data_IF_998764663838
#
_entry.id   IF_998764663838
#
_cell.length_a   1.000
_cell.length_b   1.000
_cell.length_c   1.000
_cell.angle_alpha   90.00
_cell.angle_beta   90.00
_cell.angle_gamma   90.00
#
_symmetry.space_group_name_H-M   'P 1'
#
loop_
_entity.id
_entity.type
_entity.pdbx_description
1 polymer ?
#
# COMPACT_ATOMS: atom_id res chain seq x y z
N UNK A 1 -15.94 27.49 28.82
CA UNK A 1 -15.66 26.51 28.40
C UNK A 1 -14.82 26.38 26.89
N UNK A 2 -14.14 26.11 26.13
CA UNK A 2 -14.02 25.87 25.14
C UNK A 2 -13.68 24.55 24.81
N UNK A 3 -14.34 24.26 23.93
CA UNK A 3 -14.04 22.81 23.33
C UNK A 3 -12.87 22.85 22.42
N UNK A 4 -11.99 22.32 22.48
CA UNK A 4 -10.43 21.73 21.68
C UNK A 4 -10.95 21.06 20.80
N UNK A 5 -11.46 21.08 19.50
CA UNK A 5 -11.43 19.99 18.81
C UNK A 5 -10.20 19.98 18.01
N UNK A 6 -10.24 18.62 18.55
CA UNK A 6 -9.02 17.80 18.12
C UNK A 6 -9.08 17.61 16.38
N UNK A 7 -8.20 18.41 15.94
CA UNK A 7 -8.31 18.06 14.25
C UNK A 7 -7.26 16.87 14.16
N UNK A 8 -7.68 15.82 14.17
CA UNK A 8 -6.56 14.71 13.57
C UNK A 8 -5.91 15.17 12.28
N UNK A 9 -4.44 14.78 12.21
CA UNK A 9 -3.72 15.23 11.39
C UNK A 9 -4.35 14.42 9.96
N UNK A 10 -4.78 14.65 9.24
CA UNK A 10 -4.86 14.60 7.56
C UNK A 10 -3.17 14.43 7.34
N UNK A 11 -3.01 12.86 7.24
CA UNK A 11 -1.91 12.67 6.15
C UNK A 11 -3.00 12.22 5.19
N UNK A 12 -2.25 13.43 3.73
CA UNK A 12 -2.83 12.67 2.78
C UNK A 12 -2.72 11.56 2.32
N UNK A 13 -3.64 10.72 0.96
CA UNK A 13 -2.86 9.41 0.65
C UNK A 13 -1.69 9.79 -0.08
N UNK A 14 -0.66 9.14 0.12
CA UNK A 14 0.34 8.63 -1.27
C UNK A 14 -0.15 8.22 -2.74
N UNK A 15 0.53 9.27 -3.34
CA UNK A 15 -0.59 8.91 -4.54
C UNK A 15 1.31 8.57 -5.70
N UNK A 16 0.77 7.56 -6.61
CA UNK A 16 1.79 7.54 -7.42
C UNK A 16 1.44 6.36 -8.41
N UNK A 17 2.57 5.34 -9.07
CA UNK A 17 2.01 4.64 -9.92
C UNK A 17 2.94 3.29 -8.88
N UNK A 18 2.40 1.89 -9.77
CA UNK A 18 3.18 0.56 -8.93
C UNK A 18 4.02 -0.20 -10.43
N UNK A 19 5.06 -0.90 -9.74
CA UNK A 19 5.46 -2.02 -10.70
C UNK A 19 4.93 -3.22 -10.39
N UNK A 20 5.63 -4.27 -11.08
CA UNK A 20 4.74 -5.45 -10.51
C UNK A 20 5.99 -6.85 -10.15
N UNK A 21 5.99 -7.48 -9.41
CA UNK A 21 6.74 -8.83 -8.91
C UNK A 21 6.39 -9.72 -10.61
N UNK A 22 7.34 -10.43 -10.72
CA UNK A 22 6.81 -12.19 -11.19
C UNK A 22 5.82 -13.05 -10.59
N UNK A 23 5.37 -13.66 -11.48
CA UNK A 23 4.36 -14.81 -10.61
C UNK A 23 5.20 -15.13 -9.26
N UNK A 24 4.28 -15.57 -8.33
CA UNK A 24 5.01 -16.20 -7.29
C UNK A 24 6.07 -16.13 -6.29
N UNK A 25 7.17 -14.62 -6.61
CA UNK A 25 7.71 -14.39 -6.12
C UNK A 25 7.50 -13.62 -5.05
N UNK A 26 6.25 -12.77 -4.65
CA UNK A 26 6.31 -11.95 -3.63
C UNK A 26 5.59 -12.94 -2.92
N UNK A 27 4.61 -13.64 -3.01
CA UNK A 27 4.51 -14.70 -2.04
C UNK A 27 5.04 -15.59 -1.02
N UNK A 28 6.22 -15.97 -1.98
CA UNK A 28 7.81 -16.78 -1.79
C UNK A 28 7.81 -15.78 -0.42
N UNK A 29 8.21 -14.36 -0.88
CA UNK A 29 9.02 -13.39 0.36
C UNK A 29 7.95 -13.49 1.55
N UNK A 30 6.77 -13.46 1.51
CA UNK A 30 6.11 -13.57 2.12
C UNK A 30 5.57 -14.61 3.35
N UNK A 31 5.80 -15.90 2.37
CA UNK A 31 5.54 -17.14 3.43
C UNK A 31 7.41 -16.89 4.04
N UNK A 32 8.14 -16.91 3.24
CA UNK A 32 9.44 -16.49 3.98
C UNK A 32 9.75 -16.03 5.35
N UNK A 33 9.25 -15.03 5.44
CA UNK A 33 8.94 -14.22 6.52
C UNK A 33 8.32 -14.58 7.84
N UNK A 34 7.12 -15.05 7.07
CA UNK A 34 5.80 -16.04 8.38
C UNK A 34 6.63 -17.53 8.88
N UNK A 35 7.39 -17.99 8.22
CA UNK A 35 8.02 -19.14 8.48
C UNK A 35 9.79 -18.97 9.21
N UNK A 36 10.08 -17.69 9.18
CA UNK A 36 10.94 -17.02 10.20
C UNK A 36 10.51 -16.08 11.39
N UNK A 37 9.61 -15.81 11.43
CA UNK A 37 9.06 -14.74 12.08
C UNK A 37 10.03 -13.29 11.61
N UNK A 38 10.74 -12.81 10.32
CA UNK A 38 11.05 -12.05 9.71
C UNK A 38 10.48 -10.52 9.74
N UNK A 39 9.80 -10.21 10.72
CA UNK A 39 9.05 -8.53 10.51
C UNK A 39 9.56 -7.38 11.57
N UNK A 40 9.23 -6.67 10.54
CA UNK A 40 9.71 -5.35 11.20
C UNK A 40 8.48 -4.86 12.26
N UNK A 41 7.54 -4.90 11.66
CA UNK A 41 6.45 -4.93 12.90
C UNK A 41 5.39 -6.45 12.32
N UNK A 42 4.87 -6.89 13.58
CA UNK A 42 4.23 -8.16 13.65
C UNK A 42 3.00 -7.96 12.68
N UNK A 43 2.65 -8.96 11.66
CA UNK A 43 1.69 -8.89 10.96
C UNK A 43 0.26 -9.28 11.82
N UNK A 44 -1.13 -8.25 10.90
CA UNK A 44 -2.09 -8.20 12.13
C UNK A 44 -2.59 -9.84 12.08
N UNK A 45 -3.57 -10.50 12.91
CA UNK A 45 -3.64 -11.53 12.83
C UNK A 45 -4.76 -12.54 11.89
N UNK A 46 -5.12 -10.88 11.28
CA UNK A 46 -6.47 -11.12 10.31
C UNK A 46 -5.67 -10.85 8.99
N UNK A 47 -4.19 -10.95 8.99
CA UNK A 47 -3.29 -10.85 7.84
C UNK A 47 -3.87 -11.65 6.20
N UNK A 48 -4.94 -12.85 6.45
CA UNK A 48 -5.33 -13.76 5.36
C UNK A 48 -6.71 -12.93 4.64
N UNK A 49 -6.95 -11.95 5.26
CA UNK A 49 -7.80 -11.43 4.44
C UNK A 49 -7.84 -10.12 3.73
N UNK A 50 -5.88 -9.75 3.28
CA UNK A 50 -5.53 -8.84 2.12
C UNK A 50 -5.77 -9.35 0.64
N UNK A 51 -6.09 -8.14 0.11
CA UNK A 51 -6.20 -8.67 -1.43
C UNK A 51 -5.10 -8.71 -2.27
N UNK A 52 -3.69 -8.63 -1.42
CA UNK A 52 -2.26 -8.67 -1.93
C UNK A 52 -1.64 -8.45 -0.97
N UNK A 53 -0.32 -8.25 -1.68
CA UNK A 53 1.06 -7.74 -1.24
C UNK A 53 1.95 -6.65 -1.54
N UNK A 54 2.59 -6.17 -1.13
CA UNK A 54 3.44 -4.75 -2.16
C UNK A 54 4.62 -4.98 -1.05
N UNK A 55 5.65 -4.36 -1.80
CA UNK A 55 6.69 -4.05 -1.19
C UNK A 55 7.03 -2.46 -1.62
N UNK A 56 7.42 -1.43 -0.72
CA UNK A 56 6.96 -0.21 -0.61
C UNK A 56 8.88 0.39 -0.02
N UNK A 57 8.59 1.94 -0.56
CA UNK A 57 10.16 2.41 -0.48
C UNK A 57 10.07 3.06 1.23
N UNK A 58 9.00 2.61 2.41
CA UNK A 58 8.99 2.51 3.69
C UNK A 58 8.99 1.63 4.27
N UNK A 59 10.14 1.15 4.27
CA UNK A 59 10.86 0.00 5.12
C UNK A 59 9.47 0.05 7.05
N UNK A 60 9.58 0.84 7.20
CA UNK A 60 8.91 0.83 8.93
C UNK A 60 7.03 0.36 8.52
N UNK A 61 6.67 0.11 7.38
CA UNK A 61 5.66 -0.57 7.01
C UNK A 61 5.82 -1.97 6.63
N UNK A 62 6.99 -2.80 6.78
CA UNK A 62 7.04 -3.73 6.71
C UNK A 62 6.18 -4.68 7.64
N UNK A 63 4.97 -5.86 7.25
CA UNK A 63 3.97 -5.87 7.98
C UNK A 63 2.93 -5.63 8.61
N UNK A 64 3.00 -3.89 8.10
CA UNK A 64 1.20 -3.49 8.48
C UNK A 64 0.97 -3.71 7.09
N UNK A 65 -0.42 -3.81 7.21
CA UNK A 65 -1.74 -3.29 6.42
C UNK A 65 -2.14 -1.79 5.71
N UNK A 66 -1.65 -1.79 5.07
CA UNK A 66 -2.10 -0.31 4.32
C UNK A 66 -3.33 -0.62 3.75
N UNK A 67 -4.18 0.54 3.32
CA UNK A 67 -5.36 0.68 2.33
C UNK A 67 -4.64 1.24 0.55
N UNK A 68 -4.75 0.23 -0.38
CA UNK A 68 -4.74 0.80 -1.41
C UNK A 68 -5.90 0.57 -2.55
N UNK A 69 -5.78 1.70 -3.67
CA UNK A 69 -6.74 1.53 -4.74
C UNK A 69 -6.25 1.86 -6.15
N UNK A 70 -6.60 1.36 -7.16
CA UNK A 70 -6.43 2.06 -8.54
C UNK A 70 -6.73 3.50 -7.95
N UNK A 71 -6.64 4.56 -9.10
CA UNK A 71 -6.50 5.88 -8.88
C UNK A 71 -8.49 5.88 -9.91
N UNK A 72 -9.29 6.38 -9.10
CA UNK A 72 -10.98 6.64 -9.63
C UNK A 72 -11.20 5.06 -9.06
N UNK A 73 -10.88 4.12 -8.73
CA UNK A 73 -11.52 2.94 -7.96
C UNK A 73 -12.47 3.49 -6.85
N UNK A 74 -13.41 2.99 -6.40
CA UNK A 74 -14.23 3.31 -5.44
C UNK A 74 -13.97 2.49 -4.11
N UNK A 75 -13.30 1.32 -4.01
CA UNK A 75 -12.93 0.45 -2.83
C UNK A 75 -11.68 0.63 -2.90
N UNK A 76 -11.61 1.05 -1.41
CA UNK A 76 -9.82 0.96 -0.42
C UNK A 76 -10.01 -0.50 -0.21
N UNK A 77 -9.10 -1.58 -0.96
CA UNK A 77 -8.50 -2.75 -0.50
C UNK A 77 -7.28 -2.62 0.08
N UNK A 78 -7.61 -3.75 1.38
CA UNK A 78 -6.45 -4.34 1.99
C UNK A 78 -5.14 -4.95 1.83
N UNK A 79 -3.86 -4.25 1.65
CA UNK A 79 -2.62 -4.76 1.14
C UNK A 79 -1.79 -5.04 2.33
N UNK A 80 -0.70 -6.85 2.51
CA UNK A 80 -0.04 -6.61 3.64
C UNK A 80 1.18 -6.06 2.69
N UNK A 81 1.75 -5.19 3.22
CA UNK A 81 3.12 -4.63 3.04
C UNK A 81 4.18 -6.02 3.19
N UNK A 82 4.68 -6.46 2.67
CA UNK A 82 5.52 -8.04 3.24
C UNK A 82 6.97 -7.66 2.68
N UNK A 83 7.51 -6.48 1.67
CA UNK A 83 8.92 -6.20 1.73
C UNK A 83 8.82 -4.35 1.91
N UNK A 84 10.21 -3.88 1.46
CA UNK A 84 10.87 -2.47 1.36
C UNK A 84 12.12 -2.76 0.67
N UNK A 85 12.11 -1.42 -0.11
CA UNK A 85 12.94 -1.49 -0.48
C UNK A 85 14.73 -1.77 -0.48
N UNK A 86 15.38 -2.50 -0.86
CA UNK A 86 16.45 -3.59 -0.40
C UNK A 86 17.92 -2.91 -0.38
N UNK A 87 18.14 -1.82 -1.53
CA UNK A 87 19.43 -1.33 -2.24
C UNK A 87 18.99 0.28 -2.74
N UNK A 88 20.02 1.42 -2.64
CA UNK A 88 19.97 2.65 -3.52
C UNK A 88 19.16 2.94 -4.65
N UNK A 89 19.92 1.76 -5.36
CA UNK A 89 19.98 2.25 -7.30
C UNK A 89 18.11 1.46 -7.38
N UNK A 90 17.78 0.37 -6.56
CA UNK A 90 15.95 0.37 -6.80
C UNK A 90 15.31 1.71 -6.53
N UNK A 91 15.76 1.99 -4.92
CA UNK A 91 15.08 3.25 -4.57
C UNK A 91 15.30 4.45 -5.29
N UNK A 92 15.84 4.72 -5.52
CA UNK A 92 16.41 5.76 -6.59
C UNK A 92 15.50 5.31 -7.86
N UNK A 93 15.73 4.05 -8.55
CA UNK A 93 15.14 4.18 -9.67
C UNK A 93 13.12 4.09 -9.21
N UNK A 94 12.26 3.61 -7.91
CA UNK A 94 11.39 3.92 -7.27
C UNK A 94 11.12 5.53 -7.51
N UNK A 95 11.87 6.17 -6.67
CA UNK A 95 11.74 7.91 -6.94
C UNK A 95 11.62 8.35 -8.20
N UNK A 96 12.75 8.30 -8.96
CA UNK A 96 12.85 8.81 -10.42
C UNK A 96 11.56 8.39 -10.95
N UNK A 97 10.55 7.64 -10.69
CA UNK A 97 9.42 6.92 -11.91
C UNK A 97 8.05 7.51 -11.21
N UNK A 98 8.31 7.56 -9.77
CA UNK A 98 7.34 7.81 -8.99
C UNK A 98 5.94 6.80 -8.71
N UNK A 99 7.46 5.63 -8.25
CA UNK A 99 6.59 4.26 -8.00
C UNK A 99 6.44 4.27 -6.73
N UNK A 100 5.25 3.99 -5.81
CA UNK A 100 5.17 3.97 -4.29
C UNK A 100 4.89 2.64 -3.88
N UNK A 101 4.79 1.88 -4.87
CA UNK A 101 4.95 0.02 -4.40
C UNK A 101 5.29 -0.95 -5.78
N UNK A 102 5.67 -2.13 -5.28
CA UNK A 102 5.63 -2.94 -6.38
C UNK A 102 4.69 -4.09 -5.90
N UNK A 103 3.62 -4.04 -6.67
CA UNK A 103 2.57 -5.50 -5.93
C UNK A 103 3.41 -6.64 -6.35
N UNK A 104 2.06 -7.56 -5.62
CA UNK A 104 2.58 -8.90 -6.43
C UNK A 104 1.64 -9.04 -7.90
N UNK A 105 1.88 -10.47 -8.18
CA UNK A 105 0.88 -10.78 -9.77
C UNK A 105 0.11 -10.30 -9.74
N UNK A 106 -0.91 -10.86 -9.01
CA UNK A 106 -2.38 -11.00 -9.46
C UNK A 106 -2.95 -9.78 -8.99
N UNK A 107 -2.79 -9.61 -7.69
CA UNK A 107 -3.43 -7.82 -7.37
C UNK A 107 -2.90 -7.01 -8.49
N UNK A 108 -1.87 -6.73 -9.16
CA UNK A 108 -0.98 -5.93 -10.25
C UNK A 108 -2.27 -6.14 -11.39
N UNK A 109 -2.38 -7.61 -11.95
CA UNK A 109 -2.92 -7.92 -13.40
C UNK A 109 -4.22 -8.10 -13.00
N UNK A 110 -5.18 -8.24 -11.95
CA UNK A 110 -6.45 -7.76 -11.68
C UNK A 110 -6.81 -6.27 -11.89
N UNK A 111 -6.24 -5.04 -10.87
CA UNK A 111 -6.19 -3.92 -11.18
C UNK A 111 -5.98 -3.09 -12.51
N UNK A 112 -4.73 -3.80 -13.75
CA UNK A 112 -3.96 -3.12 -14.04
C UNK A 112 -5.42 -3.69 -15.69
N UNK A 113 -5.94 -5.03 -15.17
CA UNK A 113 -6.68 -5.35 -16.26
C UNK A 113 -8.09 -4.25 -16.27
N UNK A 114 -8.66 -3.67 -15.19
CA UNK A 114 -9.39 -2.62 -15.09
C UNK A 114 -9.22 -1.30 -15.18
N UNK A 115 -7.86 -0.87 -14.58
CA UNK A 115 -7.93 0.60 -14.55
C UNK A 115 -6.49 1.16 -16.00
N UNK A 116 -6.26 0.20 -16.47
CA UNK A 116 -5.31 0.16 -17.81
C UNK A 116 -3.73 0.66 -16.91
N UNK A 117 -2.73 0.50 -18.15
CA UNK A 117 -1.39 0.83 -17.42
C UNK A 117 -1.25 2.12 -18.20
N UNK A 118 0.33 3.37 -17.96
CA UNK A 118 0.26 2.55 -16.20
C UNK A 118 -0.58 2.59 -15.30
N UNK A 119 -0.57 2.11 -14.47
CA UNK A 119 -1.40 1.96 -13.04
C UNK A 119 -0.68 2.67 -12.27
N UNK A 120 -1.63 3.72 -12.12
CA UNK A 120 -1.94 4.44 -10.72
C UNK A 120 -2.81 4.45 -9.68
N UNK A 121 -2.32 4.67 -8.20
CA UNK A 121 -2.99 3.99 -7.35
C UNK A 121 -2.74 5.06 -5.91
N UNK A 122 -3.67 5.26 -5.01
CA UNK A 122 -3.60 6.45 -4.14
C UNK A 122 -3.46 4.98 -2.62
N UNK A 123 -2.69 5.44 -1.97
CA UNK A 123 -2.16 4.40 -0.45
C UNK A 123 -2.41 4.99 0.13
N UNK A 124 -2.86 4.60 1.58
CA UNK A 124 -3.18 5.34 2.93
C UNK A 124 -3.00 4.29 4.39
N UNK A 125 -2.12 4.41 5.61
CA UNK A 125 -2.23 3.49 6.66
C UNK A 125 -3.45 3.10 6.56
N UNK A 126 -3.67 1.95 7.11
CA UNK A 126 -4.70 0.79 8.00
C UNK A 126 -5.18 2.01 9.10
N UNK A 127 -6.15 2.74 9.15
CA UNK A 127 -6.43 3.91 10.63
C UNK A 127 -6.79 5.20 10.05
N UNK A 128 -6.31 5.78 8.96
CA UNK A 128 -6.78 7.24 8.59
C UNK A 128 -8.06 7.24 7.60
N UNK A 129 -9.09 7.72 8.30
CA UNK A 129 -10.56 7.49 7.53
C UNK A 129 -10.54 9.31 6.99
N UNK A 130 -10.35 9.19 5.62
CA UNK A 130 -10.84 10.67 4.97
C UNK A 130 -12.15 10.60 5.17
N UNK A 131 -12.50 11.34 5.66
CA UNK A 131 -14.06 12.30 5.35
C UNK A 131 -13.63 12.79 4.24
N UNK A 132 -14.16 12.14 3.05
CA UNK A 132 -14.22 13.16 1.74
C UNK A 132 -15.79 13.83 1.68
N UNK A 133 -16.53 14.27 2.97
CA UNK A 133 -17.91 14.56 2.88
C UNK A 133 -17.94 16.26 2.69
N UNK A 134 -17.13 16.49 3.07
CA UNK A 134 -17.50 18.54 3.09
C UNK A 134 -17.32 19.17 1.55
N UNK A 135 -17.23 18.59 0.64
CA UNK A 135 -17.26 19.26 -0.77
C UNK A 135 -18.66 19.71 -1.24
N UNK A 136 -19.94 19.17 -0.68
CA UNK A 136 -20.97 19.30 -1.35
C UNK A 136 -21.93 20.34 -0.73
N UNK A 137 -21.22 21.41 -0.19
CA UNK A 137 -21.99 22.29 0.54
C UNK A 137 -21.06 23.67 0.33
N UNK A 138 -20.71 24.04 -1.27
CA UNK A 138 -20.21 25.31 -1.21
C UNK A 138 -20.58 25.94 -2.94
#
# INVERSE_FOLDING_TARGET
>A
MLLAALVAPRTSPQTGYVSRYDPGVFEGVVAHRFANDWWRNTPPDDWQTVAGYAATTDCDQVGKVVLMRPVGAETWERVLVGDCVGDVQTMDWMLDNNIVAELDYELFTRWASEYGLPLAVEMRSEGVRYDYALWRYL
#
